data_IF_648781321894
#
_entry.id   IF_648781321894
#
_cell.length_a   1.000
_cell.length_b   1.000
_cell.length_c   1.000
_cell.angle_alpha   90.00
_cell.angle_beta   90.00
_cell.angle_gamma   90.00
#
_symmetry.space_group_name_H-M   'P 1'
#
loop_
_entity.id
_entity.type
_entity.pdbx_description
1 polymer ?
#
# COMPACT_ATOMS: atom_id res chain seq x y z
N UNK A 1 41.48 -12.37 53.33
CA UNK A 1 40.46 -10.94 54.07
C UNK A 1 40.28 -10.16 53.58
N UNK A 2 40.87 -9.64 52.37
CA UNK A 2 41.12 -8.02 51.68
C UNK A 2 40.26 -8.74 50.60
N UNK A 3 40.11 -9.40 49.82
CA UNK A 3 39.41 -10.16 48.72
C UNK A 3 37.93 -10.22 48.75
N UNK A 4 37.46 -10.24 50.15
CA UNK A 4 36.16 -10.50 50.77
C UNK A 4 34.96 -9.05 50.51
N UNK A 5 36.11 -7.78 51.46
CA UNK A 5 35.55 -6.86 51.39
C UNK A 5 36.06 -6.10 50.10
N UNK A 6 36.09 -6.79 49.32
CA UNK A 6 36.29 -5.58 47.26
C UNK A 6 34.54 -6.54 47.06
N UNK A 7 34.59 -7.81 47.24
CA UNK A 7 33.33 -8.01 46.80
C UNK A 7 32.00 -7.40 47.05
N UNK A 8 32.08 -7.59 48.53
CA UNK A 8 30.65 -6.33 49.37
C UNK A 8 29.93 -4.80 48.75
N UNK A 9 31.78 -4.19 48.25
CA UNK A 9 31.30 -3.05 47.77
C UNK A 9 31.52 -3.06 46.40
N UNK A 10 31.42 -4.09 45.29
CA UNK A 10 30.61 -4.13 44.38
C UNK A 10 29.83 -4.91 44.07
N UNK A 11 29.38 -5.59 44.93
CA UNK A 11 27.38 -6.15 45.23
C UNK A 11 26.55 -4.52 45.78
N UNK A 12 27.18 -3.83 46.75
CA UNK A 12 26.56 -2.40 46.57
C UNK A 12 26.46 -1.76 45.83
N UNK A 13 27.19 -1.47 44.62
CA UNK A 13 26.97 -0.48 43.22
C UNK A 13 26.21 -1.14 42.39
N UNK A 14 26.10 -2.60 42.45
CA UNK A 14 25.07 -3.10 41.02
C UNK A 14 24.06 -2.75 41.64
N UNK A 15 23.34 -2.72 42.99
CA UNK A 15 22.24 -2.65 43.14
C UNK A 15 20.98 -1.67 43.10
N UNK A 16 21.85 -0.35 43.19
CA UNK A 16 21.88 1.01 42.55
C UNK A 16 21.24 1.48 41.44
N UNK A 17 21.45 0.67 40.47
CA UNK A 17 20.15 0.74 39.02
C UNK A 17 19.33 0.33 38.96
N UNK A 18 18.08 -0.19 40.00
CA UNK A 18 17.03 -1.04 39.49
C UNK A 18 16.14 0.00 40.11
N UNK A 19 15.92 1.48 39.68
CA UNK A 19 14.95 1.97 39.86
C UNK A 19 14.64 2.98 39.27
N UNK A 20 14.23 3.48 38.01
CA UNK A 20 13.68 3.89 37.15
C UNK A 20 13.14 4.00 35.54
N UNK A 21 13.09 2.73 35.03
CA UNK A 21 12.03 2.30 34.22
C UNK A 21 11.19 3.61 34.21
N UNK A 22 10.89 4.66 33.66
CA UNK A 22 10.02 5.91 33.59
C UNK A 22 9.74 5.34 32.29
N UNK A 23 8.91 4.28 32.56
CA UNK A 23 7.43 3.85 31.48
C UNK A 23 6.56 4.95 31.69
N UNK A 24 7.02 5.81 30.35
CA UNK A 24 6.28 6.53 30.11
C UNK A 24 4.53 5.94 29.79
N UNK A 25 4.04 5.96 30.51
CA UNK A 25 2.12 5.60 30.39
C UNK A 25 1.89 6.41 29.64
N UNK A 26 1.82 5.85 28.27
CA UNK A 26 0.71 6.11 27.32
C UNK A 26 -0.46 5.86 27.74
N UNK A 27 -0.95 7.16 28.89
CA UNK A 27 -2.34 6.32 28.78
C UNK A 27 -3.34 6.01 27.70
N UNK A 28 -3.10 4.42 28.20
CA UNK A 28 -3.84 3.63 27.73
C UNK A 28 -5.74 3.66 28.18
N UNK A 29 -6.08 4.91 27.28
CA UNK A 29 -7.39 4.66 27.53
C UNK A 29 -7.96 3.48 27.70
N UNK A 30 -8.28 2.82 28.59
CA UNK A 30 -9.32 1.82 28.64
C UNK A 30 -10.47 2.10 28.32
N UNK A 31 -10.72 2.02 26.62
CA UNK A 31 -12.15 2.27 26.09
C UNK A 31 -13.05 0.69 26.78
N UNK A 32 -14.25 0.95 27.81
CA UNK A 32 -14.68 0.16 28.24
C UNK A 32 -15.35 -0.19 27.00
N UNK A 33 -15.51 -1.27 26.16
CA UNK A 33 -16.09 -1.61 24.77
C UNK A 33 -17.74 -2.18 25.10
N UNK A 34 -18.12 -2.21 26.15
CA UNK A 34 -18.68 -2.86 26.40
C UNK A 34 -20.33 -1.95 26.61
N UNK A 35 -20.12 -0.96 26.36
CA UNK A 35 -21.38 -0.19 26.32
C UNK A 35 -21.73 0.50 24.70
N UNK A 36 -22.30 0.86 23.82
CA UNK A 36 -22.31 1.62 22.59
C UNK A 36 -21.80 2.96 22.25
N UNK A 37 -21.60 3.98 23.62
CA UNK A 37 -21.16 5.16 24.15
C UNK A 37 -19.66 5.22 23.83
N UNK A 38 -19.06 4.04 24.39
CA UNK A 38 -17.58 3.47 24.64
C UNK A 38 -17.22 3.67 22.81
N UNK A 39 -17.78 2.82 21.82
CA UNK A 39 -17.58 2.52 20.74
C UNK A 39 -17.40 3.61 19.96
N UNK A 40 -18.22 4.94 20.09
CA UNK A 40 -18.38 5.73 19.50
C UNK A 40 -17.28 6.76 19.63
N UNK A 41 -17.09 6.87 20.64
CA UNK A 41 -15.82 7.59 21.05
C UNK A 41 -14.53 7.25 20.88
N UNK A 42 -14.35 6.24 20.05
CA UNK A 42 -13.43 5.33 20.02
C UNK A 42 -13.02 5.54 18.17
N UNK A 43 -14.45 5.50 17.44
CA UNK A 43 -14.63 5.85 16.61
C UNK A 43 -14.24 7.46 16.12
N UNK A 44 -14.28 8.54 17.19
CA UNK A 44 -14.55 9.78 16.70
C UNK A 44 -12.47 10.02 16.83
N UNK A 45 -12.26 9.00 17.81
CA UNK A 45 -10.43 8.86 17.28
C UNK A 45 -9.82 8.82 15.92
N UNK A 46 -10.66 7.88 15.05
CA UNK A 46 -10.51 7.65 13.73
C UNK A 46 -10.23 8.80 12.83
N UNK A 47 -9.18 8.90 12.04
CA UNK A 47 -8.70 9.99 10.87
C UNK A 47 -10.62 10.13 10.11
N UNK A 48 -11.08 11.14 9.44
CA UNK A 48 -11.67 11.22 8.86
C UNK A 48 -11.45 11.07 7.14
N UNK A 49 -10.27 11.34 7.44
CA UNK A 49 -9.34 11.80 5.98
C UNK A 49 -8.58 10.33 5.51
N UNK A 50 -8.16 10.35 4.64
CA UNK A 50 -7.79 9.39 4.00
C UNK A 50 -6.39 9.73 3.78
N UNK A 51 -5.05 9.21 3.90
CA UNK A 51 -3.55 9.86 3.45
C UNK A 51 -3.11 8.86 2.62
N UNK A 52 -2.49 9.17 1.21
CA UNK A 52 -2.19 8.04 1.04
C UNK A 52 -1.29 8.93 -0.05
N UNK A 53 -0.04 8.90 -0.41
CA UNK A 53 1.21 8.82 -1.50
C UNK A 53 1.81 10.52 -0.90
N UNK A 54 1.68 10.80 0.35
CA UNK A 54 1.68 12.13 0.88
C UNK A 54 0.87 13.03 0.60
N UNK A 55 -0.52 12.88 0.13
CA UNK A 55 -1.58 13.73 0.05
C UNK A 55 -2.79 12.98 0.63
N UNK A 56 -3.63 14.15 1.39
CA UNK A 56 -4.66 13.77 2.18
C UNK A 56 -6.09 14.07 1.33
N UNK A 57 -6.97 13.30 1.61
CA UNK A 57 -8.63 13.36 0.61
C UNK A 57 -9.24 13.08 1.82
N UNK A 58 -10.14 13.92 1.56
CA UNK A 58 -11.69 13.79 2.41
C UNK A 58 -12.66 12.92 2.13
N UNK A 59 -13.40 12.05 3.10
CA UNK A 59 -14.45 11.24 3.04
C UNK A 59 -15.20 11.29 1.94
N UNK A 60 -15.66 10.86 0.66
CA UNK A 60 -16.20 10.86 0.49
C UNK A 60 -15.73 11.16 -1.40
N UNK A 61 -14.32 11.13 -1.43
CA UNK A 61 -13.59 12.10 -2.33
C UNK A 61 -13.47 10.83 -3.09
N UNK A 62 -13.08 10.83 -4.43
CA UNK A 62 -12.06 10.10 -5.76
C UNK A 62 -10.94 10.64 -5.88
N UNK A 63 -10.34 9.65 -5.60
CA UNK A 63 -9.23 9.57 -6.37
C UNK A 63 -7.98 8.62 -6.86
N UNK A 64 -7.09 8.96 -8.07
CA UNK A 64 -6.42 8.24 -8.73
C UNK A 64 -4.68 8.19 -8.08
N UNK A 65 -4.94 6.72 -8.47
CA UNK A 65 -3.07 6.56 -8.01
C UNK A 65 -2.97 5.77 -9.74
N UNK A 66 -2.04 5.77 -10.19
CA UNK A 66 -1.87 6.03 -11.76
C UNK A 66 -2.51 5.55 -12.45
N UNK A 67 -3.26 4.44 -12.84
CA UNK A 67 -4.50 3.70 -14.09
C UNK A 67 -5.71 3.20 -12.55
N UNK A 68 -4.90 3.47 -11.26
CA UNK A 68 -6.45 3.08 -10.39
C UNK A 68 -6.68 3.96 -9.77
N UNK A 69 -8.34 3.93 -9.35
CA UNK A 69 -9.31 4.80 -9.21
C UNK A 69 -9.73 3.97 -7.31
N UNK A 70 -9.72 4.74 -6.50
CA UNK A 70 -9.89 5.03 -4.94
C UNK A 70 -10.91 6.00 -4.92
N UNK A 71 -11.65 5.18 -3.92
CA UNK A 71 -12.66 6.38 -2.99
C UNK A 71 -12.12 6.32 -1.45
N UNK A 72 -12.12 7.35 -0.87
CA UNK A 72 -11.93 7.56 0.61
C UNK A 72 -12.94 7.79 1.15
N UNK A 73 -13.37 6.61 2.23
CA UNK A 73 -14.13 6.23 3.67
C UNK A 73 -14.14 7.23 4.40
N UNK A 74 -15.03 7.03 5.28
CA UNK A 74 -14.78 7.84 6.75
C UNK A 74 -14.32 6.55 7.60
N UNK A 75 -13.27 7.05 8.27
CA UNK A 75 -12.53 6.20 9.35
C UNK A 75 -11.25 6.17 8.68
N UNK A 76 -10.81 6.53 7.76
CA UNK A 76 -9.46 7.16 6.43
C UNK A 76 -9.64 5.59 5.83
N UNK A 77 -10.26 5.12 5.69
CA UNK A 77 -10.08 3.72 5.08
C UNK A 77 -10.39 4.04 3.47
N UNK A 78 -9.74 3.39 2.59
CA UNK A 78 -10.44 3.83 1.18
C UNK A 78 -10.63 2.43 0.46
N UNK A 79 -11.38 2.75 -0.40
CA UNK A 79 -12.15 1.52 -1.09
C UNK A 79 -11.43 1.71 -2.58
N UNK A 80 -11.30 0.57 -3.24
CA UNK A 80 -11.60 0.18 -4.79
C UNK A 80 -12.36 0.45 -5.78
N UNK A 81 -12.80 1.44 -6.03
CA UNK A 81 -13.56 1.83 -7.36
C UNK A 81 -13.43 1.09 -8.65
N UNK A 82 -12.48 1.04 -8.89
CA UNK A 82 -12.02 0.26 -10.16
C UNK A 82 -10.88 0.71 -11.31
N UNK A 83 -10.50 0.81 -12.00
CA UNK A 83 -9.29 1.66 -13.26
C UNK A 83 -10.12 2.51 -13.98
N UNK A 84 -8.71 3.52 -14.56
CA UNK A 84 -9.28 4.49 -15.53
C UNK A 84 -8.05 3.92 -16.69
N UNK A 85 -8.48 3.79 -17.80
CA UNK A 85 -8.17 3.68 -19.36
C UNK A 85 -7.31 5.60 -19.52
N UNK A 86 -6.36 5.77 -20.51
CA UNK A 86 -5.54 7.21 -20.41
C UNK A 86 -6.70 7.60 -21.38
N UNK A 87 -8.06 7.59 -22.13
CA UNK A 87 -8.77 7.86 -22.53
C UNK A 87 -9.93 8.31 -21.74
N UNK A 88 -9.64 7.80 -20.75
CA UNK A 88 -10.53 8.58 -19.64
C UNK A 88 -12.14 7.50 -19.37
N UNK A 89 -11.38 6.45 -20.48
CA UNK A 89 -12.57 4.99 -19.90
C UNK A 89 -12.85 4.35 -18.51
N UNK A 90 -13.78 4.47 -17.99
CA UNK A 90 -13.62 3.31 -16.62
C UNK A 90 -13.81 2.31 -16.92
N UNK A 91 -13.05 1.45 -16.25
CA UNK A 91 -13.64 -0.32 -16.22
C UNK A 91 -13.49 -0.83 -14.32
N UNK A 92 -14.49 -1.26 -14.68
CA UNK A 92 -15.00 -1.99 -13.06
C UNK A 92 -13.85 -3.25 -12.62
N UNK A 93 -13.83 -3.39 -11.35
CA UNK A 93 -12.62 -4.57 -11.17
C UNK A 93 -12.85 -6.20 -12.00
N UNK A 94 -12.17 -7.14 -12.44
CA UNK A 94 -12.24 -7.95 -13.10
C UNK A 94 -12.48 -7.62 -14.33
N UNK A 95 -13.12 -6.18 -15.23
CA UNK A 95 -13.28 -6.41 -16.67
C UNK A 95 -11.98 -6.03 -17.28
N UNK A 96 -12.11 -6.73 -18.64
CA UNK A 96 -11.29 -6.45 -19.52
C UNK A 96 -11.42 -6.51 -20.87
N UNK A 97 -11.02 -5.44 -21.58
CA UNK A 97 -11.58 -5.21 -23.11
C UNK A 97 -10.38 -4.93 -24.17
N UNK A 98 -11.02 -4.74 -25.69
CA UNK A 98 -10.18 -4.88 -26.50
C UNK A 98 -10.70 -3.81 -27.24
N UNK A 99 -9.52 -2.75 -27.24
CA UNK A 99 -9.97 -1.46 -27.70
C UNK A 99 -8.44 -1.59 -28.65
N UNK A 100 -8.96 -0.83 -30.21
CA UNK A 100 -7.85 -0.53 -30.79
C UNK A 100 -6.25 -1.85 -31.03
N UNK A 101 -6.76 -2.94 -30.92
CA UNK A 101 -5.86 -4.39 -30.80
C UNK A 101 -5.37 -4.26 -29.83
N UNK A 102 -5.28 -3.10 -28.31
CA UNK A 102 -5.11 -3.66 -27.31
C UNK A 102 -6.18 -4.02 -26.75
N UNK A 103 -5.40 -5.16 -25.59
CA UNK A 103 -5.93 -5.67 -24.52
C UNK A 103 -5.84 -4.39 -22.96
N UNK A 104 -7.01 -3.88 -22.60
CA UNK A 104 -6.85 -3.17 -21.28
C UNK A 104 -7.45 -4.05 -20.34
N UNK A 105 -6.68 -4.55 -18.63
CA UNK A 105 -7.18 -5.47 -17.84
C UNK A 105 -7.42 -4.78 -16.41
N UNK A 106 -8.48 -4.95 -16.07
CA UNK A 106 -8.55 -4.02 -14.53
C UNK A 106 -8.68 -5.62 -13.62
N UNK A 107 -7.28 -5.76 -12.80
CA UNK A 107 -7.35 -7.77 -12.39
C UNK A 107 -7.37 -7.10 -10.80
N UNK A 108 -7.61 -7.81 -10.15
CA UNK A 108 -7.42 -8.24 -8.93
C UNK A 108 -6.68 -9.98 -8.47
N UNK A 109 -5.18 -9.68 -7.94
CA UNK A 109 -5.22 -11.12 -7.35
C UNK A 109 -4.72 -10.55 -5.90
N UNK A 110 -5.68 -11.53 -5.22
CA UNK A 110 -5.38 -11.58 -3.92
C UNK A 110 -5.64 -10.20 -2.67
N UNK A 111 -5.08 -9.51 -2.31
CA UNK A 111 -4.79 -8.19 -1.68
C UNK A 111 -4.81 -6.90 -2.83
N UNK A 112 -4.43 -7.07 -4.00
CA UNK A 112 -3.85 -5.94 -4.66
C UNK A 112 -4.74 -6.31 -6.48
N UNK A 113 -4.91 -4.76 -6.62
CA UNK A 113 -5.42 -4.46 -7.91
C UNK A 113 -4.17 -3.95 -8.56
N UNK A 114 -4.65 -4.42 -10.14
CA UNK A 114 -3.57 -4.05 -11.08
C UNK A 114 -4.26 -3.96 -12.57
N UNK A 115 -3.48 -2.79 -13.30
CA UNK A 115 -4.18 -2.35 -14.35
C UNK A 115 -3.01 -2.52 -15.74
N UNK A 116 -3.24 -3.46 -16.68
CA UNK A 116 -2.33 -4.11 -17.46
C UNK A 116 -3.19 -3.78 -18.93
N UNK A 117 -2.44 -3.05 -19.73
CA UNK A 117 -2.19 -3.08 -21.21
C UNK A 117 -1.48 -4.06 -21.83
N UNK A 118 -2.20 -4.47 -22.88
CA UNK A 118 -1.57 -5.51 -23.54
C UNK A 118 -1.75 -5.76 -25.26
N UNK A 119 -1.13 -5.34 -25.83
CA UNK A 119 -1.09 -5.39 -27.19
C UNK A 119 -1.97 -7.05 -27.71
N UNK A 120 -3.13 -7.09 -28.40
CA UNK A 120 -3.83 -7.86 -28.62
C UNK A 120 -4.22 -8.36 -30.47
N UNK A 121 -2.81 -8.46 -30.85
CA UNK A 121 -2.21 -9.08 -31.95
C UNK A 121 -1.76 -10.56 -31.83
N UNK A 122 -2.20 -11.31 -32.72
CA UNK A 122 -1.59 -12.75 -32.92
C UNK A 122 0.03 -12.68 -32.82
N UNK A 123 0.53 -11.73 -32.42
CA UNK A 123 2.02 -11.81 -32.49
C UNK A 123 2.58 -11.74 -31.31
N UNK A 124 2.79 -12.92 -30.56
CA UNK A 124 3.97 -12.78 -29.62
C UNK A 124 5.54 -12.31 -29.66
N UNK A 125 5.82 -10.68 -30.27
CA UNK A 125 7.11 -10.22 -29.96
C UNK A 125 7.23 -9.41 -29.38
N UNK A 126 7.91 -9.98 -28.26
CA UNK A 126 8.79 -9.52 -27.01
C UNK A 126 8.51 -8.83 -26.84
N UNK A 127 8.32 -8.20 -24.66
CA UNK A 127 9.19 -8.35 -24.19
C UNK A 127 10.67 -7.79 -24.54
N UNK A 128 10.55 -6.45 -24.35
CA UNK A 128 11.25 -5.27 -24.44
C UNK A 128 12.13 -5.36 -22.79
N UNK A 129 13.14 -6.29 -22.53
CA UNK A 129 14.13 -5.51 -21.98
C UNK A 129 15.64 -6.59 -21.78
N UNK A 130 15.78 -8.02 -21.33
CA UNK A 130 16.98 -8.62 -21.04
C UNK A 130 16.91 -10.07 -22.22
N UNK A 131 17.73 -10.16 -22.51
CA UNK A 131 18.38 -11.80 -23.48
C UNK A 131 17.18 -11.89 -24.54
N UNK A 132 17.32 -12.14 -25.68
CA UNK A 132 17.86 -13.46 -26.70
C UNK A 132 18.40 -12.93 -27.86
N UNK A 133 19.52 -13.20 -28.67
CA UNK A 133 20.13 -12.99 -29.41
C UNK A 133 19.20 -13.96 -30.60
N UNK A 134 19.10 -13.09 -31.47
CA UNK A 134 18.65 -13.41 -33.09
C UNK A 134 17.11 -14.76 -33.30
N UNK A 135 16.14 -13.84 -33.89
CA UNK A 135 15.48 -13.77 -35.13
C UNK A 135 14.33 -13.22 -35.02
N UNK A 136 14.08 -11.66 -35.38
CA UNK A 136 13.12 -10.91 -35.61
C UNK A 136 13.69 -10.65 -36.63
N UNK A 137 12.96 -11.44 -37.79
CA UNK A 137 13.00 -11.27 -39.17
C UNK A 137 11.66 -11.31 -39.68
N UNK A 138 11.26 -9.83 -40.49
CA UNK A 138 10.77 -9.06 -40.84
C UNK A 138 10.08 -7.88 -41.42
N UNK A 139 10.50 -6.93 -40.70
CA UNK A 139 9.67 -5.55 -40.52
C UNK A 139 11.03 -4.41 -40.83
N UNK A 140 12.20 -4.92 -41.07
CA UNK A 140 13.07 -3.54 -41.18
C UNK A 140 13.32 -3.01 -42.72
N UNK A 141 12.85 -3.25 -44.04
CA UNK A 141 13.04 -3.31 -44.87
C UNK A 141 12.26 -2.17 -45.88
N UNK A 142 11.43 -1.58 -44.98
CA UNK A 142 10.20 -0.41 -45.61
C UNK A 142 10.90 1.23 -45.22
N UNK A 143 11.39 1.08 -44.36
CA UNK A 143 12.27 2.17 -43.95
C UNK A 143 13.17 3.23 -44.19
N UNK A 144 13.91 2.93 -45.39
CA UNK A 144 15.13 3.08 -45.51
C UNK A 144 15.00 3.22 -47.14
N UNK A 145 14.19 4.34 -47.69
CA UNK A 145 14.55 4.70 -49.21
C UNK A 145 15.34 6.22 -48.65
#
# INVERSE_FOLDING_TARGET
MLLILVLSVFCAHYVFSLDTMKTKTQSIHEFQLNNSAGVMEALNMLPKDCKKNGQTYKAGETFEIGNLRYKCQEYGVYTFEGCKRKDGHEMALGQSEVVDNIKYQCLSMGSSVFYKETVSGADKCLIDAFSMHTRCLTVALLFFK
#
